data_IF_885433884057
#
_entry.id   IF_885433884057
#
_cell.length_a   1.000
_cell.length_b   1.000
_cell.length_c   1.000
_cell.angle_alpha   90.00
_cell.angle_beta   90.00
_cell.angle_gamma   90.00
#
_symmetry.space_group_name_H-M   'P 1'
#
loop_
_entity.id
_entity.type
_entity.pdbx_description
1 polymer ?
#
# COMPACT_ATOMS: atom_id res chain seq x y z
N UNK A 1 13.37 34.88 -37.98
CA UNK A 1 11.91 35.25 -38.67
C UNK A 1 11.70 34.38 -39.61
N UNK A 2 10.29 33.70 -39.44
CA UNK A 2 10.49 32.21 -38.87
C UNK A 2 9.91 31.11 -40.32
N UNK A 3 9.82 29.96 -39.49
CA UNK A 3 8.72 28.93 -40.22
C UNK A 3 7.71 28.33 -39.08
N UNK A 4 6.92 29.09 -39.14
CA UNK A 4 5.56 28.80 -38.27
C UNK A 4 4.81 27.82 -39.00
N UNK A 5 4.73 26.48 -38.06
CA UNK A 5 3.98 24.92 -38.60
C UNK A 5 3.05 25.36 -38.35
N UNK A 6 2.05 25.85 -37.40
CA UNK A 6 0.97 25.96 -36.34
C UNK A 6 -0.58 26.02 -37.96
N UNK A 7 -1.13 25.54 -38.34
CA UNK A 7 -2.40 25.50 -39.24
C UNK A 7 -2.95 23.99 -39.61
N UNK A 8 -3.62 23.33 -39.28
CA UNK A 8 -5.35 23.20 -39.63
C UNK A 8 -5.88 21.57 -38.61
N UNK A 9 -6.30 22.21 -37.13
CA UNK A 9 -7.54 22.00 -37.58
C UNK A 9 -8.51 20.99 -37.95
N UNK A 10 -8.85 19.53 -37.35
CA UNK A 10 -10.27 19.29 -37.21
C UNK A 10 -10.62 17.70 -36.66
N UNK A 11 -11.27 17.74 -36.06
CA UNK A 11 -12.04 16.71 -35.70
C UNK A 11 -12.14 15.15 -35.55
N UNK A 12 -12.40 14.71 -34.39
CA UNK A 12 -13.15 13.55 -34.55
C UNK A 12 -12.22 12.25 -33.84
N UNK A 13 -13.11 11.73 -32.66
CA UNK A 13 -12.64 10.70 -31.92
C UNK A 13 -11.65 10.62 -31.12
N UNK A 14 -12.49 10.44 -29.81
CA UNK A 14 -11.85 10.06 -28.67
C UNK A 14 -11.06 8.74 -28.37
N UNK A 15 -9.76 9.20 -28.72
CA UNK A 15 -8.43 8.24 -28.65
C UNK A 15 -9.03 8.08 -26.90
N UNK A 16 -9.46 6.79 -26.72
CA UNK A 16 -8.90 5.65 -25.65
C UNK A 16 -7.57 6.66 -25.12
N UNK A 17 -7.60 6.72 -23.79
CA UNK A 17 -6.67 7.28 -23.88
C UNK A 17 -5.71 6.38 -22.59
N UNK A 18 -4.84 5.58 -23.44
CA UNK A 18 -4.00 3.97 -23.22
C UNK A 18 -2.98 4.82 -22.44
N UNK A 19 -3.21 4.52 -20.84
CA UNK A 19 -2.41 4.88 -19.82
C UNK A 19 -1.35 4.14 -20.19
N UNK A 20 -0.77 4.42 -21.28
CA UNK A 20 1.19 4.69 -20.88
C UNK A 20 1.57 4.91 -19.53
N UNK A 21 1.44 3.80 -18.63
CA UNK A 21 1.36 3.84 -17.54
C UNK A 21 3.51 4.15 -17.18
N UNK A 22 3.63 5.67 -17.40
CA UNK A 22 5.12 5.63 -17.15
C UNK A 22 5.41 5.07 -15.28
N UNK A 23 6.06 3.86 -16.31
CA UNK A 23 6.63 3.05 -14.76
C UNK A 23 7.92 3.66 -14.07
N UNK A 24 7.47 4.41 -13.10
CA UNK A 24 8.63 5.37 -11.74
C UNK A 24 9.95 4.30 -11.83
N UNK A 25 11.03 5.25 -12.03
CA UNK A 25 12.22 4.00 -12.02
C UNK A 25 12.64 4.71 -10.18
N UNK A 26 12.20 3.79 -9.61
CA UNK A 26 13.40 4.36 -8.43
C UNK A 26 15.08 3.38 -7.99
N UNK A 27 15.57 4.00 -7.38
CA UNK A 27 16.56 3.45 -7.06
C UNK A 27 16.84 4.00 -5.57
N UNK A 28 17.00 2.31 -4.77
CA UNK A 28 17.27 2.11 -3.31
C UNK A 28 18.38 1.37 -3.34
N UNK A 29 18.71 1.81 -1.56
CA UNK A 29 19.68 1.15 -1.20
C UNK A 29 19.78 0.17 -0.52
N UNK A 30 20.11 -0.72 -0.25
CA UNK A 30 19.73 -2.13 0.36
C UNK A 30 21.03 -2.60 1.27
N UNK A 31 20.87 -2.78 2.24
CA UNK A 31 22.39 -3.55 2.53
C UNK A 31 22.34 -4.90 2.71
N UNK A 32 23.44 -5.32 2.96
CA UNK A 32 24.05 -6.74 1.67
C UNK A 32 23.32 -8.47 2.72
N UNK A 33 22.81 -7.49 3.83
CA UNK A 33 21.99 -8.92 4.23
C UNK A 33 20.73 -9.05 3.71
N UNK A 34 20.03 -7.75 3.29
CA UNK A 34 18.63 -7.20 3.06
C UNK A 34 18.43 -7.42 1.35
N UNK A 35 19.60 -7.64 0.42
CA UNK A 35 19.52 -7.90 -0.58
C UNK A 35 19.84 -9.24 -0.63
N UNK A 36 21.00 -10.03 0.38
CA UNK A 36 20.62 -11.47 -0.35
C UNK A 36 19.23 -11.94 0.20
N UNK A 37 18.70 -11.74 1.01
CA UNK A 37 17.57 -12.17 1.39
C UNK A 37 16.32 -12.14 0.25
N UNK A 38 16.35 -10.68 -0.66
CA UNK A 38 15.58 -10.64 -1.46
C UNK A 38 15.72 -10.88 -2.72
N UNK A 39 16.81 -11.93 -2.96
CA UNK A 39 17.72 -12.19 -3.94
C UNK A 39 17.04 -13.45 -4.34
N UNK A 40 17.31 -14.37 -3.00
CA UNK A 40 16.94 -15.65 -2.41
C UNK A 40 15.47 -15.97 -2.79
N UNK A 41 14.40 -14.70 -2.55
CA UNK A 41 13.29 -14.63 -1.97
C UNK A 41 12.36 -14.84 -3.66
N UNK A 42 13.32 -13.99 -4.46
CA UNK A 42 12.89 -13.49 -5.86
C UNK A 42 13.17 -15.27 -6.57
N UNK A 43 13.82 -15.26 -6.24
CA UNK A 43 14.41 -16.89 -7.08
C UNK A 43 13.53 -17.83 -6.89
N UNK A 44 13.22 -17.98 -5.22
CA UNK A 44 12.09 -18.91 -4.65
C UNK A 44 10.79 -19.09 -5.49
N UNK A 45 10.42 -17.43 -5.66
CA UNK A 45 9.45 -17.03 -6.10
C UNK A 45 9.21 -17.10 -7.86
N UNK A 46 10.58 -17.54 -8.35
CA UNK A 46 10.80 -17.49 -9.93
C UNK A 46 10.39 -16.06 -10.59
N UNK A 47 10.70 -15.41 -10.44
CA UNK A 47 10.68 -13.98 -11.07
C UNK A 47 11.59 -12.95 -10.49
N UNK A 48 12.01 -11.86 -11.57
CA UNK A 48 13.23 -10.91 -11.39
C UNK A 48 13.25 -10.31 -9.72
N UNK A 49 14.02 -9.78 -9.44
CA UNK A 49 14.54 -8.81 -8.11
C UNK A 49 13.34 -7.99 -8.35
N UNK A 50 13.36 -7.10 -9.50
CA UNK A 50 12.91 -5.93 -9.71
C UNK A 50 11.72 -6.09 -9.52
N UNK A 51 10.99 -7.21 -10.30
CA UNK A 51 9.40 -7.53 -10.11
C UNK A 51 8.84 -7.86 -8.44
N UNK A 52 10.01 -8.82 -7.60
CA UNK A 52 9.54 -9.24 -6.57
C UNK A 52 9.95 -7.52 -5.51
N UNK A 53 10.54 -6.62 -5.76
CA UNK A 53 10.47 -5.64 -5.11
C UNK A 53 9.29 -5.14 -5.37
N UNK A 54 8.80 -4.70 -6.66
CA UNK A 54 7.72 -3.69 -6.94
C UNK A 54 6.65 -4.45 -6.19
N UNK A 55 6.31 -6.07 -6.12
CA UNK A 55 5.09 -6.62 -5.60
C UNK A 55 4.89 -6.77 -4.10
N UNK A 56 6.25 -6.26 -4.05
CA UNK A 56 6.23 -6.24 -1.74
C UNK A 56 5.81 -4.70 -1.26
N UNK A 57 6.32 -3.74 -2.80
CA UNK A 57 6.35 -2.10 -2.55
C UNK A 57 4.51 -2.02 -2.08
N UNK A 58 4.21 -2.66 -3.40
CA UNK A 58 2.59 -2.53 -3.58
C UNK A 58 1.85 -2.80 -2.70
N UNK A 59 2.14 -4.33 -2.79
CA UNK A 59 1.62 -4.71 -0.81
C UNK A 59 1.63 -4.30 0.64
N UNK A 60 2.87 -3.35 0.66
CA UNK A 60 3.29 -3.09 2.11
C UNK A 60 2.11 -1.62 1.74
N UNK A 61 1.80 -0.79 0.64
CA UNK A 61 1.37 0.57 0.31
C UNK A 61 -0.12 0.34 0.69
N UNK A 62 -0.49 -0.59 0.57
CA UNK A 62 -1.97 -1.22 0.71
C UNK A 62 -2.52 -0.77 2.06
N UNK A 63 -3.51 0.33 2.18
CA UNK A 63 -4.05 0.77 2.78
C UNK A 63 -5.28 0.44 3.64
N UNK A 64 -5.12 -0.92 3.21
CA UNK A 64 -6.99 -1.65 4.02
C UNK A 64 -6.59 -2.89 4.18
N UNK A 65 -7.19 -3.64 5.11
CA UNK A 65 -7.21 -4.81 5.94
C UNK A 65 -7.59 -5.48 4.56
N UNK A 66 -6.53 -7.31 4.53
CA UNK A 66 -7.37 -8.02 3.15
C UNK A 66 -8.81 -8.19 3.67
N UNK A 67 -10.33 -8.32 2.43
CA UNK A 67 -11.13 -8.54 2.94
C UNK A 67 -11.54 -10.35 3.70
N UNK A 68 -10.58 -11.54 3.39
CA UNK A 68 -10.43 -12.30 4.39
C UNK A 68 -10.51 -11.80 5.62
N UNK A 69 -9.73 -10.85 6.08
CA UNK A 69 -9.49 -10.24 7.52
C UNK A 69 -11.11 -9.61 8.18
N UNK A 70 -11.36 -9.07 6.78
CA UNK A 70 -12.70 -8.34 7.18
C UNK A 70 -13.80 -9.25 7.78
N UNK A 71 -13.99 -10.19 6.64
CA UNK A 71 -14.62 -11.23 6.63
C UNK A 71 -15.14 -12.14 8.29
N UNK A 72 -13.96 -12.13 8.48
CA UNK A 72 -13.87 -12.26 9.82
C UNK A 72 -14.41 -11.94 11.12
N UNK A 73 -15.18 -10.40 11.05
CA UNK A 73 -15.31 -9.81 11.95
C UNK A 73 -17.26 -10.39 11.59
N UNK A 74 -17.52 -10.92 13.03
CA UNK A 74 -18.91 -11.58 12.66
C UNK A 74 -18.91 -12.93 12.45
N UNK A 75 -17.84 -13.05 12.09
CA UNK A 75 -17.86 -14.78 12.02
C UNK A 75 -17.68 -15.89 13.12
N UNK A 76 -18.07 -15.40 14.48
CA UNK A 76 -17.61 -16.33 15.65
C UNK A 76 -19.18 -16.06 15.75
N UNK A 77 -20.03 -17.62 15.84
CA UNK A 77 -20.95 -17.68 16.30
C UNK A 77 -21.43 -17.12 17.55
N UNK A 78 -20.87 -18.09 18.88
CA UNK A 78 -21.05 -18.09 19.65
C UNK A 78 -19.92 -16.75 21.08
N UNK A 79 -19.62 -15.93 20.16
CA UNK A 79 -18.86 -14.67 20.59
C UNK A 79 -19.42 -13.78 21.65
N UNK A 80 -18.71 -13.97 22.92
CA UNK A 80 -19.22 -13.71 24.16
C UNK A 80 -19.27 -11.97 24.17
N UNK A 81 -20.70 -11.58 24.85
CA UNK A 81 -20.70 -10.54 25.38
C UNK A 81 -19.53 -9.73 26.02
N UNK A 82 -19.52 -8.30 26.00
CA UNK A 82 -18.67 -7.04 26.33
C UNK A 82 -18.51 -7.42 27.91
N UNK A 83 -19.65 -7.76 28.46
CA UNK A 83 -20.06 -7.61 29.79
C UNK A 83 -19.43 -9.11 30.32
N UNK A 84 -19.52 -9.99 29.50
CA UNK A 84 -18.51 -11.43 30.34
C UNK A 84 -17.21 -12.10 30.08
N UNK A 85 -16.90 -10.76 28.92
CA UNK A 85 -15.37 -10.86 28.58
C UNK A 85 -14.63 -10.29 29.77
N UNK A 86 -15.44 -9.40 30.40
CA UNK A 86 -15.07 -8.41 31.36
C UNK A 86 -14.51 -9.12 32.73
N UNK A 87 -15.88 -9.75 32.70
CA UNK A 87 -15.86 -10.06 34.13
C UNK A 87 -15.07 -11.12 34.82
N UNK A 88 -14.05 -10.38 35.60
CA UNK A 88 -12.79 -10.87 36.31
C UNK A 88 -11.94 -9.83 35.72
N UNK A 89 -11.98 -9.23 35.03
CA UNK A 89 -11.18 -7.97 34.46
C UNK A 89 -11.25 -7.25 35.62
N UNK A 90 -9.60 -6.10 35.79
CA UNK A 90 -10.10 -5.01 36.87
C UNK A 90 -11.16 -3.67 36.22
N UNK A 91 -10.78 -2.87 36.65
CA UNK A 91 -11.41 -1.37 35.85
C UNK A 91 -10.76 -1.00 34.70
N UNK A 92 -11.27 -0.66 33.30
CA UNK A 92 -10.59 -0.26 32.33
C UNK A 92 -9.47 0.88 32.93
N UNK A 93 -8.61 0.90 32.71
CA UNK A 93 -7.30 2.05 32.94
C UNK A 93 -8.09 3.14 31.87
N UNK A 94 -8.05 4.86 32.22
CA UNK A 94 -7.77 5.61 31.02
C UNK A 94 -6.96 5.50 30.23
N UNK A 95 -7.85 5.57 28.64
CA UNK A 95 -6.96 5.52 27.37
C UNK A 95 -6.01 6.03 27.56
N UNK A 96 -5.02 5.76 27.28
CA UNK A 96 -3.77 7.20 26.81
C UNK A 96 -4.09 8.37 25.97
N UNK A 97 -3.72 9.59 26.53
CA UNK A 97 -4.04 10.56 25.49
C UNK A 97 -3.08 10.32 24.18
N UNK A 98 -3.73 10.78 23.06
CA UNK A 98 -3.12 10.77 22.06
C UNK A 98 -2.02 11.67 21.89
N UNK A 99 -0.72 11.64 22.13
CA UNK A 99 0.17 12.60 21.95
C UNK A 99 0.72 13.60 20.53
N UNK A 100 -0.38 14.30 20.94
CA UNK A 100 -0.22 15.84 19.83
C UNK A 100 1.29 16.31 19.95
N UNK A 101 2.18 15.42 19.37
CA UNK A 101 3.67 15.99 19.08
C UNK A 101 4.42 15.86 17.78
N UNK A 102 3.49 15.09 16.88
CA UNK A 102 4.15 14.95 15.93
C UNK A 102 3.14 15.26 14.14
N UNK A 103 2.88 16.56 14.56
CA UNK A 103 2.79 17.82 14.00
C UNK A 103 3.12 18.91 13.86
N UNK A 104 4.37 18.74 12.85
CA UNK A 104 5.46 20.52 13.51
C UNK A 104 4.28 21.59 12.70
N UNK A 105 4.65 22.83 13.31
CA UNK A 105 4.04 24.07 12.71
C UNK A 105 4.39 24.67 11.32
N UNK A 106 3.34 24.28 11.18
CA UNK A 106 3.31 25.92 9.99
C UNK A 106 3.69 25.36 8.38
#
# INVERSE_FOLDING_TARGET
>A
MPGEFWRQASGGEGKNAEVIGVMARITIYLNDDVERKVRKAAKSAKVSVSKWIADRVAQAAQDSWPVEFLELAGAFPDFPEAEDLRKGYGEDVPRENLRKSVLGPG
#
